data_IF_039855047364
#
_entry.id   IF_039855047364
#
_cell.length_a   1.000
_cell.length_b   1.000
_cell.length_c   1.000
_cell.angle_alpha   90.00
_cell.angle_beta   90.00
_cell.angle_gamma   90.00
#
_symmetry.space_group_name_H-M   'P 1'
#
loop_
_entity.id
_entity.type
_entity.pdbx_description
1 polymer ?
#
# COMPACT_ATOMS: atom_id res chain seq x y z
N UNK A 1 -8.57 22.60 16.80
CA UNK A 1 -8.64 22.12 18.02
C UNK A 1 -8.46 20.96 18.63
N UNK A 2 -7.87 20.66 19.65
CA UNK A 2 -7.50 19.19 20.03
C UNK A 2 -9.25 18.71 20.26
N UNK A 3 -9.39 17.69 20.27
CA UNK A 3 -10.63 16.76 19.95
C UNK A 3 -11.39 16.80 19.54
N UNK A 4 -11.44 17.66 18.02
CA UNK A 4 -12.55 17.83 17.11
C UNK A 4 -12.15 16.32 15.91
N UNK A 5 -11.12 15.37 15.36
CA UNK A 5 -11.31 14.22 14.92
C UNK A 5 -11.91 13.36 15.88
N UNK A 6 -12.24 12.05 15.12
CA UNK A 6 -12.36 10.80 15.55
C UNK A 6 -11.40 9.78 14.76
N UNK A 7 -10.82 8.96 15.89
CA UNK A 7 -9.85 7.99 14.52
C UNK A 7 -10.74 6.28 15.16
N UNK A 8 -10.96 5.51 13.70
CA UNK A 8 -11.73 4.60 14.15
C UNK A 8 -11.08 3.63 13.32
N UNK A 9 -11.14 2.29 13.99
CA UNK A 9 -10.22 1.04 13.29
C UNK A 9 -10.56 0.13 12.69
N UNK A 10 -10.45 -0.59 11.89
CA UNK A 10 -11.40 -1.50 11.33
C UNK A 10 -10.14 -3.01 11.84
N UNK A 11 -10.86 -3.90 11.11
CA UNK A 11 -10.44 -5.54 12.04
C UNK A 11 -8.59 -5.72 10.92
N UNK A 12 -8.67 -5.10 10.13
CA UNK A 12 -7.71 -5.30 9.06
C UNK A 12 -6.59 -5.33 8.83
N UNK A 13 -6.05 -4.33 10.03
CA UNK A 13 -4.68 -3.86 10.64
C UNK A 13 -4.61 -2.86 11.80
N UNK A 14 -5.44 -3.41 12.99
CA UNK A 14 -5.15 -2.96 14.00
C UNK A 14 -3.73 -2.08 14.83
N UNK A 15 -2.61 -2.52 14.50
CA UNK A 15 -1.20 -2.36 15.19
C UNK A 15 -1.29 -1.31 14.17
N UNK A 16 -1.39 -1.17 13.22
CA UNK A 16 -0.84 0.36 12.56
C UNK A 16 -2.07 1.61 12.45
N UNK A 17 -3.07 1.24 12.74
CA UNK A 17 -4.58 2.16 13.61
C UNK A 17 -4.12 3.15 14.82
N UNK A 18 -3.47 1.40 15.81
CA UNK A 18 -2.88 2.31 16.89
C UNK A 18 -1.39 3.46 16.98
N UNK A 19 -0.80 2.71 16.06
CA UNK A 19 0.81 3.24 15.77
C UNK A 19 -0.01 5.03 15.08
N UNK A 20 -0.71 4.86 14.14
CA UNK A 20 -0.72 6.16 13.41
C UNK A 20 -2.13 6.94 14.72
N UNK A 21 -2.83 6.48 15.98
CA UNK A 21 -3.48 7.09 16.71
C UNK A 21 -2.10 7.59 17.78
N UNK A 22 -1.26 6.62 17.75
CA UNK A 22 -0.19 7.30 19.01
C UNK A 22 0.38 8.72 18.60
N UNK A 23 1.06 8.39 16.72
CA UNK A 23 1.47 9.48 15.69
C UNK A 23 0.77 11.21 16.15
N UNK A 24 -0.68 11.08 16.20
CA UNK A 24 -1.85 11.79 16.18
C UNK A 24 -1.65 12.52 18.01
N UNK A 25 -1.42 11.23 18.48
CA UNK A 25 -1.60 11.94 20.36
C UNK A 25 -3.19 11.61 20.64
N UNK A 26 -3.84 11.29 19.81
CA UNK A 26 -5.49 11.13 19.91
C UNK A 26 -5.67 9.28 20.07
N UNK A 27 -6.58 9.19 21.46
CA UNK A 27 -7.31 7.64 21.10
C UNK A 27 -7.75 7.29 20.03
N UNK A 28 -7.74 5.61 20.13
CA UNK A 28 -8.87 5.17 19.13
C UNK A 28 -10.10 5.47 19.42
N UNK A 29 -10.95 6.23 18.92
CA UNK A 29 -12.88 5.92 19.14
C UNK A 29 -12.78 4.12 19.16
N UNK A 30 -13.61 3.98 20.55
CA UNK A 30 -14.57 2.96 20.80
C UNK A 30 -15.39 2.52 20.24
N UNK A 31 -15.28 1.25 19.69
CA UNK A 31 -16.26 0.41 18.71
C UNK A 31 -16.33 -0.48 18.98
N UNK A 32 -17.21 -1.45 18.71
CA UNK A 32 -17.34 -2.93 18.13
C UNK A 32 -17.52 -3.24 16.51
N UNK A 33 -16.24 -3.77 16.41
CA UNK A 33 -16.55 -4.76 14.84
C UNK A 33 -16.20 -5.81 14.64
N UNK A 34 -17.21 -6.72 14.80
CA UNK A 34 -17.34 -8.31 15.27
C UNK A 34 -18.09 -8.82 14.35
N UNK A 35 -18.29 -10.28 14.39
CA UNK A 35 -18.78 -11.02 13.02
C UNK A 35 -20.07 -11.38 14.10
N UNK A 36 -21.44 -11.79 13.59
CA UNK A 36 -22.07 -12.81 13.94
C UNK A 36 -21.74 -14.54 13.64
N UNK A 37 -22.97 -15.29 14.12
CA UNK A 37 -22.57 -16.61 13.96
C UNK A 37 -22.26 -17.06 12.30
N UNK A 38 -23.23 -16.53 11.86
CA UNK A 38 -23.23 -16.33 10.08
C UNK A 38 -22.16 -15.90 9.19
N UNK A 39 -21.84 -14.78 9.77
CA UNK A 39 -20.34 -14.15 9.75
C UNK A 39 -20.83 -12.62 8.72
N UNK A 40 -22.15 -12.15 9.20
CA UNK A 40 -22.62 -11.04 9.10
C UNK A 40 -21.67 -10.02 9.80
N UNK A 41 -21.31 -8.88 9.37
CA UNK A 41 -20.44 -7.78 10.18
C UNK A 41 -21.50 -6.83 10.68
N UNK A 42 -20.95 -7.15 11.99
CA UNK A 42 -21.82 -5.93 13.22
C UNK A 42 -20.83 -4.91 13.17
N UNK A 43 -21.56 -3.88 13.85
CA UNK A 43 -20.36 -2.33 13.88
C UNK A 43 -21.38 -1.55 14.71
N UNK A 44 -20.74 -1.50 16.06
CA UNK A 44 -21.53 -0.08 17.01
C UNK A 44 -20.02 0.58 17.67
N UNK A 45 -20.47 1.79 17.29
CA UNK A 45 -19.78 3.20 17.52
C UNK A 45 -20.66 3.44 19.18
N UNK A 46 -19.65 3.43 19.91
CA UNK A 46 -19.55 3.25 21.72
C UNK A 46 -19.51 4.92 22.28
N UNK A 47 -18.78 6.08 21.34
CA UNK A 47 -18.64 7.11 21.91
C UNK A 47 -19.27 8.03 20.59
N UNK A 48 -19.51 9.07 21.32
CA UNK A 48 -20.33 10.39 20.49
C UNK A 48 -19.60 11.19 19.60
N UNK A 49 -19.57 10.85 18.16
CA UNK A 49 -19.15 11.17 16.54
C UNK A 49 -19.90 12.21 16.09
N UNK A 50 -21.12 12.86 17.27
CA UNK A 50 -22.03 13.84 16.29
C UNK A 50 -21.08 15.06 15.65
N UNK A 51 -21.27 15.80 14.75
CA UNK A 51 -20.37 16.71 14.46
C UNK A 51 -19.32 16.54 14.34
N UNK A 52 -18.09 15.51 14.38
CA UNK A 52 -16.63 15.29 14.88
C UNK A 52 -16.09 14.80 13.10
N UNK A 53 -15.06 15.09 12.75
CA UNK A 53 -14.21 14.64 11.31
C UNK A 53 -13.67 13.17 11.93
N UNK A 54 -14.19 12.26 11.38
CA UNK A 54 -13.85 10.82 11.64
C UNK A 54 -13.26 10.04 10.43
N UNK A 55 -12.50 9.49 10.72
CA UNK A 55 -11.17 8.69 10.00
C UNK A 55 -11.20 7.71 10.40
N UNK A 56 -11.40 6.48 9.19
CA UNK A 56 -11.67 5.20 9.50
C UNK A 56 -10.54 4.50 8.84
N UNK A 57 -9.59 3.90 9.44
CA UNK A 57 -8.28 2.86 9.09
C UNK A 57 -8.43 2.08 8.78
N UNK A 58 -8.40 1.44 7.83
CA UNK A 58 -9.17 0.22 6.95
C UNK A 58 -8.73 -0.71 5.96
N UNK A 59 -7.30 -1.57 5.49
CA UNK A 59 -7.21 -1.54 4.46
C UNK A 59 -7.81 -2.31 3.99
N UNK A 60 -8.22 -2.51 2.79
CA UNK A 60 -8.98 -3.98 2.08
C UNK A 60 -7.69 -4.75 1.32
N UNK A 61 -7.57 -5.14 2.32
CA UNK A 61 -6.37 -6.85 1.92
C UNK A 61 -7.49 -7.80 2.29
N UNK A 62 -6.70 -9.55 2.35
CA UNK A 62 -7.04 -10.27 2.18
C UNK A 62 -7.77 -10.43 3.94
N UNK A 63 -9.00 -10.49 3.95
CA UNK A 63 -10.20 -11.19 3.29
C UNK A 63 -10.90 -9.80 2.49
N UNK A 64 -10.09 -9.50 1.11
CA UNK A 64 -10.68 -8.13 0.83
C UNK A 64 -12.31 -8.38 1.23
N UNK A 65 -12.71 -8.98 0.67
CA UNK A 65 -14.77 -8.45 0.67
C UNK A 65 -15.05 -8.58 1.79
N UNK A 66 -14.44 -8.92 2.45
CA UNK A 66 -15.31 -8.72 4.36
C UNK A 66 -14.41 -8.09 4.82
N UNK A 67 -13.40 -7.11 4.46
CA UNK A 67 -12.39 -5.72 4.73
C UNK A 67 -13.35 -4.40 4.40
N UNK A 68 -13.53 -4.46 2.80
CA UNK A 68 -14.40 -3.76 1.90
C UNK A 68 -15.71 -3.39 2.78
N UNK A 69 -16.76 -4.72 3.00
CA UNK A 69 -18.12 -4.71 3.66
C UNK A 69 -17.74 -4.14 5.21
N UNK A 70 -16.87 -4.37 5.90
CA UNK A 70 -16.12 -3.92 7.33
C UNK A 70 -16.32 -2.46 6.90
N UNK A 71 -15.73 -1.28 6.18
CA UNK A 71 -15.57 -0.40 5.74
C UNK A 71 -16.71 0.35 5.48
N UNK A 72 -17.64 -0.42 4.68
CA UNK A 72 -18.73 0.28 4.21
C UNK A 72 -19.63 0.34 5.19
N UNK A 73 -19.91 -0.44 6.32
CA UNK A 73 -20.62 -0.72 7.16
C UNK A 73 -20.49 0.29 8.62
N UNK A 74 -19.02 0.74 8.68
CA UNK A 74 -18.02 1.47 9.54
C UNK A 74 -19.02 3.07 9.56
N UNK A 75 -18.65 2.81 7.58
CA UNK A 75 -19.09 4.42 7.29
C UNK A 75 -20.65 5.03 7.06
N UNK A 76 -21.74 3.80 7.25
CA UNK A 76 -23.02 4.14 7.26
C UNK A 76 -23.44 4.21 8.96
N UNK A 77 -22.19 3.45 9.59
CA UNK A 77 -22.95 3.90 11.31
C UNK A 77 -22.47 5.48 11.63
N UNK A 78 -21.22 5.31 11.12
CA UNK A 78 -20.81 7.09 11.42
C UNK A 78 -21.60 7.86 11.01
N UNK A 79 -22.24 7.59 9.56
CA UNK A 79 -23.64 9.28 8.92
C UNK A 79 -24.24 9.35 9.48
N UNK A 80 -25.16 7.63 10.32
CA UNK A 80 -26.24 7.64 10.93
C UNK A 80 -26.14 8.25 12.36
N UNK A 81 -24.59 8.25 12.60
CA UNK A 81 -24.15 8.66 14.11
C UNK A 81 -23.67 10.43 14.00
N UNK A 82 -24.38 10.97 12.76
CA UNK A 82 -24.09 12.35 12.49
C UNK A 82 -22.64 12.96 12.45
N UNK A 83 -21.85 11.77 12.32
CA UNK A 83 -20.75 12.47 12.07
C UNK A 83 -20.35 13.90 10.43
N UNK A 84 -19.51 14.45 10.95
CA UNK A 84 -19.91 15.92 10.13
C UNK A 84 -18.84 15.63 8.87
N UNK A 85 -17.69 14.96 8.78
CA UNK A 85 -17.24 14.74 7.88
C UNK A 85 -16.65 12.88 8.22
N UNK A 86 -16.61 12.42 6.84
CA UNK A 86 -15.89 10.98 6.99
C UNK A 86 -14.72 10.26 6.05
N UNK A 87 -13.80 10.34 6.40
CA UNK A 87 -12.30 9.92 5.59
C UNK A 87 -12.63 8.59 5.86
N UNK A 88 -12.71 7.46 4.80
CA UNK A 88 -12.00 6.58 4.80
C UNK A 88 -10.38 6.40 4.20
N UNK A 89 -9.41 5.86 5.37
CA UNK A 89 -8.05 5.99 5.36
C UNK A 89 -7.90 4.47 5.14
N UNK A 90 -7.41 4.17 3.32
CA UNK A 90 -7.32 2.95 3.05
C UNK A 90 -5.66 2.59 2.36
N UNK A 91 -4.89 2.00 3.58
CA UNK A 91 -3.30 2.13 3.46
C UNK A 91 -2.97 1.28 2.08
N UNK A 92 -4.28 -0.11 1.90
CA UNK A 92 -4.12 -0.66 0.82
C UNK A 92 -5.45 -0.83 0.25
N UNK A 93 -5.62 -0.15 -0.85
CA UNK A 93 -6.95 -0.68 -1.72
C UNK A 93 -6.92 -1.79 -2.60
N UNK A 94 -7.92 -2.41 -2.21
CA UNK A 94 -8.08 -3.60 -2.75
C UNK A 94 -8.80 -3.54 -4.21
N UNK A 95 -8.67 -4.45 -4.85
CA UNK A 95 -9.39 -4.90 -6.47
C UNK A 95 -8.68 -3.68 -7.71
N UNK A 96 -7.40 -2.23 -6.83
CA UNK A 96 -6.75 -1.68 -7.47
C UNK A 96 -6.45 -1.94 -8.96
N UNK A 97 -5.82 -3.55 -8.89
CA UNK A 97 -5.53 -4.00 -10.00
C UNK A 97 -6.02 -4.37 -11.60
N UNK A 98 -7.81 -4.39 -10.95
CA UNK A 98 -8.64 -3.81 -11.89
C UNK A 98 -9.52 -2.69 -12.21
N UNK A 99 -8.10 -1.74 -12.44
CA UNK A 99 -8.73 -0.39 -13.24
C UNK A 99 -9.08 -0.15 -14.37
N UNK A 100 -8.94 -1.52 -15.44
CA UNK A 100 -9.56 -1.56 -16.88
C UNK A 100 -9.70 -2.62 -17.02
N UNK A 101 -10.47 -2.74 -18.05
CA UNK A 101 -10.81 -3.97 -18.87
C UNK A 101 -10.02 -4.55 -19.54
N UNK A 102 -9.82 -5.76 -19.00
CA UNK A 102 -8.39 -6.84 -19.76
C UNK A 102 -9.28 -7.46 -20.86
N UNK A 103 -10.30 -7.44 -21.04
CA UNK A 103 -10.86 -8.37 -22.20
C UNK A 103 -12.45 -7.78 -22.41
N UNK A 104 -12.53 -8.19 -23.39
CA UNK A 104 -14.58 -8.22 -23.84
C UNK A 104 -15.24 -8.68 -22.19
N UNK A 105 -16.08 -7.99 -21.55
CA UNK A 105 -17.57 -7.97 -20.52
C UNK A 105 -16.91 -8.26 -19.30
N UNK A 106 -15.55 -7.80 -19.60
CA UNK A 106 -14.77 -7.95 -17.68
C UNK A 106 -15.59 -6.78 -17.08
N UNK A 107 -14.92 -6.61 -15.90
CA UNK A 107 -15.49 -5.27 -15.23
C UNK A 107 -14.60 -4.24 -14.87
N UNK A 108 -14.36 -3.47 -14.65
CA UNK A 108 -13.60 -2.45 -13.81
C UNK A 108 -13.72 -2.03 -12.40
N UNK A 109 -13.50 -3.09 -11.35
CA UNK A 109 -13.76 -3.37 -10.06
C UNK A 109 -13.55 -2.37 -9.25
N UNK A 110 -11.87 -1.72 -9.42
CA UNK A 110 -12.20 -0.79 -9.07
C UNK A 110 -12.84 0.56 -8.85
N UNK A 111 -13.25 0.81 -10.07
CA UNK A 111 -14.61 2.16 -10.32
C UNK A 111 -15.59 1.42 -9.34
N UNK A 112 -16.29 0.57 -9.59
CA UNK A 112 -17.33 -0.21 -8.76
C UNK A 112 -16.89 -0.15 -6.88
N UNK A 113 -15.59 -0.19 -5.98
CA UNK A 113 -15.37 -0.43 -5.32
C UNK A 113 -15.37 1.19 -4.80
N UNK A 114 -14.85 2.03 -5.77
CA UNK A 114 -14.64 3.98 -5.79
C UNK A 114 -16.28 4.13 -5.15
N UNK A 115 -17.13 3.24 -6.36
CA UNK A 115 -18.96 4.06 -6.13
C UNK A 115 -19.17 3.58 -4.90
N UNK A 116 -18.78 2.35 -4.52
CA UNK A 116 -19.84 1.92 -3.25
C UNK A 116 -19.06 2.69 -1.71
N UNK A 117 -17.85 3.16 -2.09
CA UNK A 117 -17.43 3.84 -0.90
C UNK A 117 -18.06 5.37 -0.58
N UNK A 118 -18.33 5.91 -2.24
CA UNK A 118 -18.73 7.30 -2.04
C UNK A 118 -20.46 7.20 -1.90
N UNK A 119 -21.05 6.05 -2.33
CA UNK A 119 -22.55 5.57 -1.89
C UNK A 119 -22.48 5.42 -0.37
N UNK A 120 -21.70 4.59 0.32
CA UNK A 120 -22.07 4.95 1.76
C UNK A 120 -21.73 5.67 2.40
N UNK A 121 -20.99 7.00 1.91
CA UNK A 121 -21.15 8.24 2.94
C UNK A 121 -19.62 8.75 3.04
N UNK A 122 -18.47 8.31 2.14
CA UNK A 122 -17.77 8.77 2.04
C UNK A 122 -17.74 10.02 1.94
N UNK A 123 -16.58 11.03 2.48
CA UNK A 123 -16.55 12.64 2.12
C UNK A 123 -15.18 12.31 1.77
N UNK A 124 -14.26 11.64 1.99
CA UNK A 124 -12.61 11.69 1.41
C UNK A 124 -12.16 10.24 1.02
N UNK A 125 -11.63 10.04 0.64
CA UNK A 125 -10.15 8.94 0.63
C UNK A 125 -9.00 9.07 0.43
N UNK A 126 -8.26 8.29 1.53
CA UNK A 126 -6.84 8.43 1.69
C UNK A 126 -6.45 7.25 1.38
N UNK A 127 -5.23 6.92 0.52
CA UNK A 127 -4.63 5.77 0.23
C UNK A 127 -3.06 6.01 -0.12
N UNK A 128 -2.48 5.01 0.05
CA UNK A 128 -1.35 4.63 -0.03
C UNK A 128 -0.43 3.89 -1.71
N UNK A 129 0.08 4.56 -2.03
CA UNK A 129 0.45 4.04 -3.77
C UNK A 129 -0.61 3.21 -4.40
N UNK A 130 -1.73 3.78 -4.92
CA UNK A 130 -2.34 3.14 -5.76
C UNK A 130 -1.49 2.45 -6.81
N UNK A 131 -2.37 1.11 -7.36
CA UNK A 131 -1.88 0.68 -8.54
C UNK A 131 -1.47 1.31 -10.33
N UNK A 132 -2.84 2.36 -9.94
CA UNK A 132 -2.58 3.14 -10.93
C UNK A 132 -3.08 4.67 -10.73
N UNK A 133 -2.23 5.45 -11.09
CA UNK A 133 -2.61 6.94 -10.59
C UNK A 133 -4.32 7.53 -10.92
N UNK A 134 -4.78 6.71 -12.42
CA UNK A 134 -5.96 7.21 -12.95
C UNK A 134 -7.26 6.75 -12.01
N UNK A 135 -6.91 5.67 -10.73
CA UNK A 135 -7.73 5.14 -10.03
C UNK A 135 -8.58 6.41 -9.27
N UNK A 136 -7.91 7.66 -8.99
CA UNK A 136 -8.32 8.76 -8.25
C UNK A 136 -9.24 9.66 -8.89
N UNK A 137 -9.28 9.61 -10.33
CA UNK A 137 -10.05 10.06 -11.13
C UNK A 137 -11.74 8.84 -11.22
N UNK A 138 -11.99 8.07 -10.25
CA UNK A 138 -12.64 7.15 -10.00
C UNK A 138 -13.39 7.51 -9.35
N UNK A 139 -13.36 8.06 -7.94
CA UNK A 139 -13.92 8.78 -7.52
C UNK A 139 -14.50 10.82 -7.65
N UNK A 140 -15.60 10.27 -7.16
CA UNK A 140 -16.10 12.11 -7.27
C UNK A 140 -16.33 12.45 -5.93
N UNK A 141 -15.40 12.06 -5.02
CA UNK A 141 -15.00 12.87 -3.85
C UNK A 141 -13.71 13.50 -3.78
N UNK A 142 -12.93 13.96 -3.21
CA UNK A 142 -11.55 14.39 -2.90
C UNK A 142 -10.70 12.64 -2.25
N UNK A 143 -9.99 12.69 -3.11
CA UNK A 143 -9.31 11.51 -2.93
C UNK A 143 -7.63 11.93 -2.46
N UNK A 144 -6.89 11.07 -1.97
CA UNK A 144 -5.66 11.88 -1.56
C UNK A 144 -4.77 10.69 -1.58
N UNK A 145 -3.86 10.88 -2.15
CA UNK A 145 -3.12 9.07 -3.32
C UNK A 145 -1.55 9.26 -2.87
N UNK A 146 -1.16 8.73 -1.50
CA UNK A 146 0.23 9.41 -0.73
C UNK A 146 1.22 8.43 -1.34
N UNK A 147 2.54 8.75 -1.16
CA UNK A 147 3.57 8.01 -1.70
C UNK A 147 4.83 7.46 -0.48
N UNK A 148 4.94 5.76 -1.09
CA UNK A 148 5.84 5.58 0.21
C UNK A 148 7.25 5.78 0.29
N UNK A 149 7.72 5.90 -0.86
CA UNK A 149 9.02 6.60 -1.50
C UNK A 149 9.65 7.73 -0.45
N UNK A 150 9.04 8.50 -0.18
CA UNK A 150 9.96 8.89 1.01
C UNK A 150 10.24 8.14 2.59
N UNK A 151 9.49 7.45 2.63
CA UNK A 151 10.12 6.38 3.56
C UNK A 151 10.52 5.93 3.41
N UNK A 152 10.68 5.03 2.09
CA UNK A 152 12.17 3.98 1.55
C UNK A 152 12.87 4.96 1.83
N UNK A 153 13.48 5.93 0.94
CA UNK A 153 14.42 6.72 1.05
C UNK A 153 15.25 7.03 1.80
N UNK A 154 14.54 7.31 3.18
CA UNK A 154 14.68 7.14 4.22
C UNK A 154 15.65 6.27 4.98
N UNK A 155 14.62 4.69 4.70
CA UNK A 155 15.59 4.05 5.04
C UNK A 155 16.88 3.38 4.40
N UNK A 156 16.24 3.42 2.82
CA UNK A 156 17.68 3.02 2.11
C UNK A 156 18.86 3.78 2.62
N UNK A 157 18.64 5.04 2.73
CA UNK A 157 19.91 6.30 3.42
C UNK A 157 20.33 5.59 4.80
N UNK A 158 19.37 5.44 5.69
CA UNK A 158 19.88 5.06 7.10
C UNK A 158 20.65 4.37 7.11
N UNK A 159 20.41 2.70 6.74
CA UNK A 159 21.12 1.77 6.22
C UNK A 159 22.28 1.62 5.49
N UNK A 160 22.82 2.38 5.07
CA UNK A 160 24.30 3.00 3.74
C UNK A 160 23.91 1.70 2.56
N UNK A 161 22.84 1.34 2.11
CA UNK A 161 22.53 0.73 0.63
C UNK A 161 22.77 2.28 -0.09
N UNK A 162 22.46 3.56 -0.18
CA UNK A 162 22.29 4.32 -0.65
C UNK A 162 24.00 4.29 -1.86
N UNK A 163 24.90 3.62 -0.95
CA UNK A 163 26.12 3.87 -1.73
C UNK A 163 26.22 2.92 -2.82
N UNK A 164 27.03 3.31 -4.57
CA UNK A 164 27.03 2.58 -5.34
C UNK A 164 25.38 2.08 -6.02
N UNK A 165 24.10 2.73 -5.05
CA UNK A 165 22.62 1.98 -5.55
C UNK A 165 22.31 2.04 -7.05
N UNK A 166 21.53 0.96 -7.21
CA UNK A 166 21.01 1.21 -9.18
C UNK A 166 19.21 1.02 -8.86
N UNK A 167 18.38 2.03 -8.99
CA UNK A 167 17.35 1.56 -8.72
C UNK A 167 17.06 0.97 -9.88
N UNK A 168 15.61 -0.45 -9.73
CA UNK A 168 15.46 -0.43 -10.98
C UNK A 168 14.05 -1.26 -10.63
N UNK A 169 13.45 -0.95 -12.14
CA UNK A 169 11.92 -1.32 -12.05
C UNK A 169 11.30 -2.71 -12.90
N UNK A 170 10.71 -3.36 -12.21
CA UNK A 170 10.46 -4.78 -12.06
C UNK A 170 10.09 -5.10 -13.24
N UNK A 171 9.46 -3.85 -13.75
CA UNK A 171 8.40 -4.07 -15.52
C UNK A 171 8.70 -2.62 -16.11
N UNK A 172 7.94 -2.66 -17.02
CA UNK A 172 7.56 -1.36 -18.20
C UNK A 172 6.48 -0.80 -17.42
N UNK A 173 5.71 -0.99 -16.66
CA UNK A 173 4.84 -0.47 -15.52
C UNK A 173 5.26 0.51 -14.75
N UNK A 174 6.05 -0.39 -14.09
CA UNK A 174 6.56 0.68 -12.82
C UNK A 174 7.93 1.57 -13.13
N UNK A 175 8.22 2.02 -14.16
CA UNK A 175 8.87 2.65 -14.58
C UNK A 175 8.94 4.28 -14.21
N UNK A 176 7.66 4.73 -13.57
CA UNK A 176 7.47 6.17 -13.36
C UNK A 176 7.62 5.81 -12.16
N UNK A 177 7.47 5.18 -10.94
CA UNK A 177 7.24 4.79 -9.46
C UNK A 177 9.28 4.69 -9.56
N UNK A 178 9.49 3.74 -10.28
CA UNK A 178 11.32 3.82 -9.87
C UNK A 178 12.08 4.73 -10.09
N UNK A 179 11.16 5.69 -11.20
CA UNK A 179 12.26 6.64 -11.73
C UNK A 179 12.36 8.12 -10.52
N UNK A 180 11.13 8.30 -9.47
CA UNK A 180 10.72 9.04 -9.19
C UNK A 180 11.81 8.80 -7.57
N UNK A 181 12.06 7.59 -7.15
CA UNK A 181 12.70 6.74 -6.37
C UNK A 181 14.28 7.20 -6.90
N UNK A 182 14.56 6.67 -7.81
CA UNK A 182 15.89 7.29 -8.38
C UNK A 182 16.22 8.91 -8.30
N UNK A 183 15.22 9.30 -8.51
CA UNK A 183 15.79 11.26 -8.41
C UNK A 183 15.90 11.72 -7.12
N UNK A 184 15.26 10.68 -5.93
CA UNK A 184 15.78 11.13 -4.59
C UNK A 184 16.68 10.46 -4.22
N UNK A 185 17.31 9.31 -4.67
CA UNK A 185 18.47 8.38 -4.10
C UNK A 185 19.92 9.49 -4.49
N UNK A 186 19.26 9.94 -5.93
CA UNK A 186 20.63 10.75 -7.32
C UNK A 186 21.25 9.64 -7.71
N UNK A 187 20.33 8.52 -8.23
CA UNK A 187 20.70 7.34 -8.89
C UNK A 187 20.66 6.50 -9.86
N UNK A 188 21.08 6.29 -11.12
CA UNK A 188 20.74 5.88 -12.41
C UNK A 188 19.74 4.82 -12.47
N UNK A 189 18.85 4.56 -13.05
CA UNK A 189 17.62 3.58 -13.07
C UNK A 189 17.73 2.29 -14.55
N UNK A 190 17.73 1.31 -13.98
CA UNK A 190 18.05 0.15 -14.79
C UNK A 190 15.95 -0.20 -15.00
N UNK A 191 15.75 -1.35 -16.07
CA UNK A 191 14.55 -1.87 -16.11
C UNK A 191 14.42 -3.21 -16.47
N UNK A 192 13.82 -4.51 -15.84
CA UNK A 192 13.33 -6.05 -16.47
C UNK A 192 12.34 -5.57 -17.21
N UNK A 193 13.10 -5.66 -18.66
CA UNK A 193 11.88 -5.82 -19.48
C UNK A 193 11.73 -7.60 -19.57
N UNK A 194 10.06 -7.83 -19.67
CA UNK A 194 9.78 -9.19 -19.86
C UNK A 194 9.34 -9.68 -21.02
N UNK A 195 9.71 -10.67 -21.75
CA UNK A 195 9.60 -10.55 -23.25
C UNK A 195 9.01 -11.96 -23.03
N UNK A 196 7.98 -12.28 -23.90
CA UNK A 196 7.51 -14.24 -24.12
C UNK A 196 7.39 -13.67 -25.53
N UNK A 197 8.37 -14.29 -25.90
CA UNK A 197 8.31 -14.64 -27.38
C UNK A 197 7.56 -15.64 -28.21
N UNK A 198 6.89 -16.28 -27.63
CA UNK A 198 6.03 -17.21 -27.73
C UNK A 198 5.12 -17.97 -26.38
N UNK A 199 4.09 -18.18 -26.84
CA UNK A 199 2.87 -19.21 -25.73
C UNK A 199 3.76 -20.35 -25.13
N UNK A 200 3.91 -20.81 -23.85
CA UNK A 200 4.54 -21.53 -23.56
C UNK A 200 6.12 -21.45 -23.72
N UNK A 201 6.85 -20.13 -23.88
CA UNK A 201 8.55 -20.44 -23.67
C UNK A 201 8.65 -20.08 -22.31
N UNK A 202 9.87 -20.27 -21.70
CA UNK A 202 10.26 -19.02 -20.21
C UNK A 202 10.48 -17.92 -20.31
N UNK A 203 9.61 -17.14 -19.74
CA UNK A 203 10.20 -16.01 -19.43
C UNK A 203 11.71 -15.20 -20.07
N UNK A 204 12.35 -14.62 -21.10
CA UNK A 204 13.13 -14.27 -21.09
C UNK A 204 13.16 -12.58 -20.48
N UNK A 205 14.31 -12.63 -19.50
CA UNK A 205 14.38 -10.90 -19.03
C UNK A 205 15.36 -10.29 -19.62
N UNK A 206 15.06 -9.16 -20.20
CA UNK A 206 16.42 -8.25 -20.66
C UNK A 206 16.23 -6.96 -19.98
N UNK A 207 17.27 -7.06 -19.43
CA UNK A 207 18.07 -5.84 -18.44
C UNK A 207 18.46 -4.40 -19.42
N UNK A 208 17.69 -3.41 -19.17
CA UNK A 208 18.09 -2.12 -19.68
C UNK A 208 18.37 -1.09 -18.50
N UNK A 209 20.17 -1.41 -18.81
CA UNK A 209 20.57 -0.50 -17.78
C UNK A 209 21.97 -1.09 -17.67
N UNK A 210 23.16 -0.71 -17.36
CA UNK A 210 24.33 -0.99 -16.72
C UNK A 210 23.95 -1.41 -14.85
N UNK A 211 23.91 -3.09 -14.62
CA UNK A 211 23.71 -2.81 -13.31
C UNK A 211 25.05 -4.07 -12.86
N UNK A 212 26.13 -4.48 -13.58
CA UNK A 212 26.92 -4.74 -13.26
C UNK A 212 27.94 -4.00 -11.88
N UNK A 213 28.31 -4.63 -10.90
CA UNK A 213 29.14 -3.90 -9.62
C UNK A 213 28.53 -2.95 -9.12
N UNK A 214 26.53 -2.60 -9.60
CA UNK A 214 25.88 -1.89 -8.68
C UNK A 214 24.82 -3.03 -7.03
N UNK A 215 24.74 -2.10 -6.44
CA UNK A 215 23.84 -2.70 -5.19
C UNK A 215 21.95 -2.25 -6.18
N UNK A 216 21.77 -3.61 -6.30
CA UNK A 216 20.20 -3.35 -6.94
C UNK A 216 18.87 -2.85 -6.16
N UNK A 217 18.06 -1.98 -6.13
CA UNK A 217 16.81 -1.73 -5.42
C UNK A 217 15.97 -1.82 -6.62
N UNK A 218 15.24 -3.41 -6.59
CA UNK A 218 14.01 -3.43 -7.08
C UNK A 218 12.61 -2.75 -6.06
N UNK A 219 12.12 -1.80 -7.25
CA UNK A 219 10.82 -1.27 -6.49
C UNK A 219 9.64 -1.37 -7.33
N UNK A 220 8.48 -1.19 -6.79
CA UNK A 220 7.18 -1.83 -7.30
C UNK A 220 6.07 -1.76 -5.91
N UNK A 221 5.06 -1.67 -6.43
CA UNK A 221 3.56 -1.10 -5.40
C UNK A 221 3.22 -2.49 -4.68
N UNK A 222 3.18 -3.37 -5.39
CA UNK A 222 2.23 -4.45 -4.85
C UNK A 222 3.47 -6.20 -5.16
N UNK A 223 3.53 -6.79 -4.10
CA UNK A 223 4.43 -8.14 -4.22
C UNK A 223 3.00 -8.76 -3.55
N UNK A 224 3.07 -9.89 -4.80
CA UNK A 224 1.44 -11.21 -4.29
C UNK A 224 2.35 -12.13 -4.52
N UNK A 225 2.97 -13.23 -5.19
CA UNK A 225 3.11 -14.12 -5.28
C UNK A 225 4.64 -14.48 -5.60
N UNK A 226 5.29 -13.50 -5.58
CA UNK A 226 6.72 -13.11 -5.43
C UNK A 226 7.55 -13.40 -6.60
N UNK A 227 6.91 -14.37 -7.52
CA UNK A 227 7.63 -15.15 -8.62
C UNK A 227 8.39 -13.91 -9.34
N UNK A 228 7.90 -13.27 -9.78
CA UNK A 228 8.60 -12.20 -10.82
C UNK A 228 9.45 -10.88 -10.05
N UNK A 229 9.43 -11.26 -8.63
CA UNK A 229 10.71 -10.52 -8.14
C UNK A 229 11.64 -10.97 -7.41
N UNK A 230 11.58 -12.64 -7.50
CA UNK A 230 12.51 -13.22 -7.34
C UNK A 230 13.03 -13.48 -8.85
N UNK A 231 12.70 -13.95 -9.85
CA UNK A 231 13.09 -14.00 -10.71
C UNK A 231 13.53 -12.75 -11.58
N UNK A 232 13.15 -11.25 -11.26
CA UNK A 232 14.01 -10.15 -11.40
C UNK A 232 15.28 -10.11 -10.78
N UNK A 233 15.45 -10.55 -9.51
CA UNK A 233 16.44 -10.63 -8.58
C UNK A 233 17.82 -11.30 -9.28
N UNK A 234 17.51 -12.59 -9.58
CA UNK A 234 18.04 -13.76 -10.09
C UNK A 234 18.77 -13.35 -11.25
N UNK A 235 17.95 -12.40 -12.54
CA UNK A 235 18.85 -11.81 -13.82
C UNK A 235 19.57 -10.79 -13.37
N UNK A 236 19.22 -10.15 -12.54
CA UNK A 236 19.90 -9.19 -11.89
C UNK A 236 21.94 -9.55 -11.55
N UNK A 237 21.46 -10.27 -10.72
CA UNK A 237 22.73 -10.87 -10.38
C UNK A 237 23.43 -11.83 -11.47
N UNK A 238 22.67 -12.62 -12.09
CA UNK A 238 23.35 -13.14 -13.48
C UNK A 238 24.18 -12.19 -13.99
N UNK A 239 23.50 -10.69 -14.62
CA UNK A 239 24.26 -9.60 -15.08
C UNK A 239 25.53 -8.57 -14.45
N UNK A 240 25.73 -9.29 -13.15
CA UNK A 240 26.95 -9.02 -12.36
C UNK A 240 26.55 -7.39 -11.48
N UNK A 241 25.10 -7.49 -11.08
CA UNK A 241 24.85 -7.19 -9.60
C UNK A 241 25.61 -7.63 -8.52
N UNK A 242 26.24 -6.68 -7.53
CA UNK A 242 26.88 -7.13 -6.16
C UNK A 242 25.28 -7.86 -5.70
N UNK A 243 24.04 -7.20 -5.29
CA UNK A 243 23.02 -7.52 -4.22
C UNK A 243 22.08 -6.91 -4.67
N UNK A 244 20.79 -7.68 -4.43
CA UNK A 244 19.25 -7.08 -5.06
C UNK A 244 18.65 -6.72 -3.82
N UNK A 245 18.06 -5.68 -3.75
CA UNK A 245 16.77 -5.85 -2.30
C UNK A 245 16.15 -5.56 -2.86
N UNK A 246 14.48 -5.55 -2.13
CA UNK A 246 13.46 -4.78 -2.88
C UNK A 246 12.54 -4.19 -1.87
N UNK A 247 12.07 -3.08 -2.11
CA UNK A 247 11.08 -2.32 -1.73
C UNK A 247 9.89 -1.80 -2.43
N UNK A 248 8.83 -2.58 -1.65
CA UNK A 248 7.59 -3.00 -2.04
C UNK A 248 6.82 -2.24 -0.90
N UNK A 249 5.10 -1.61 -1.52
CA UNK A 249 4.70 -0.98 -0.48
C UNK A 249 4.12 -1.72 -0.08
N UNK A 250 3.00 -2.40 -0.92
CA UNK A 250 1.88 -3.45 -0.78
C UNK A 250 2.50 -5.08 -0.78
N UNK A 251 2.96 -5.94 0.76
CA UNK A 251 3.01 -6.62 0.81
C UNK A 251 1.99 -7.88 0.86
N UNK A 252 1.51 -8.16 -0.21
CA UNK A 252 -0.02 -9.07 -0.64
C UNK A 252 0.25 -10.52 -0.11
N UNK A 253 1.46 -10.99 -0.95
CA UNK A 253 2.07 -12.54 -0.28
C UNK A 253 1.19 -13.37 -0.20
N UNK A 254 0.44 -13.63 -1.16
CA UNK A 254 -0.43 -14.99 -1.49
C UNK A 254 0.67 -16.41 -1.78
N UNK A 255 -0.54 -17.40 -0.89
CA UNK A 255 0.23 -18.26 -1.19
C UNK A 255 1.58 -18.86 -0.79
N UNK A 256 2.30 -19.41 -1.54
CA UNK A 256 3.52 -19.49 -1.31
C UNK A 256 4.68 -18.56 -1.22
N UNK A 257 4.37 -17.33 -1.30
CA UNK A 257 5.21 -16.22 -1.63
C UNK A 257 6.08 -16.20 -0.94
N UNK A 258 5.94 -15.91 0.50
CA UNK A 258 6.84 -15.70 1.97
C UNK A 258 8.53 -16.73 1.71
N UNK A 259 7.88 -18.11 1.21
CA UNK A 259 8.82 -19.05 1.64
C UNK A 259 9.61 -19.16 -0.08
N UNK A 260 9.08 -18.58 -0.95
CA UNK A 260 9.53 -18.38 -2.45
C UNK A 260 10.54 -16.96 -1.87
N UNK A 261 10.37 -15.92 -1.56
CA UNK A 261 11.39 -14.91 -1.04
C UNK A 261 12.58 -15.62 0.00
N UNK A 262 11.96 -16.28 0.66
CA UNK A 262 13.08 -16.69 1.49
C UNK A 262 13.81 -17.71 1.09
N UNK A 263 13.15 -18.48 0.25
CA UNK A 263 14.29 -19.33 -0.44
C UNK A 263 14.77 -18.66 -1.58
N UNK A 264 14.76 -17.29 -2.27
CA UNK A 264 15.33 -16.63 -3.03
C UNK A 264 17.10 -15.78 -3.16
N UNK A 265 17.53 -15.42 -4.22
CA UNK A 265 18.82 -14.65 -3.55
C UNK A 265 18.59 -13.23 -3.48
N UNK A 266 17.37 -12.88 -3.85
CA UNK A 266 17.04 -11.37 -2.64
C UNK A 266 17.84 -11.34 -1.28
N UNK A 267 18.57 -10.24 -0.80
CA UNK A 267 19.24 -10.07 0.18
C UNK A 267 18.11 -9.61 0.82
N UNK A 268 17.13 -8.96 0.90
CA UNK A 268 15.94 -8.23 1.82
C UNK A 268 14.91 -7.85 0.58
N UNK A 269 13.89 -8.33 1.18
CA UNK A 269 12.45 -7.66 0.67
C UNK A 269 11.90 -6.67 2.21
N UNK A 270 11.84 -5.38 1.68
CA UNK A 270 11.32 -4.52 2.36
C UNK A 270 10.09 -4.51 2.32
N UNK A 271 8.35 -4.44 2.75
CA UNK A 271 7.45 -3.76 2.85
C UNK A 271 6.87 -2.81 3.71
N UNK A 272 6.20 -2.26 3.28
CA UNK A 272 5.13 -1.17 4.41
C UNK A 272 4.35 -1.80 5.03
N UNK A 273 4.10 -1.56 6.30
CA UNK A 273 2.66 -1.75 7.24
C UNK A 273 1.49 -1.27 6.71
N UNK A 274 1.10 -1.22 5.11
CA UNK A 274 -0.11 -1.03 4.61
C UNK A 274 -0.80 -2.40 5.04
N UNK A 275 -0.61 -3.14 5.27
CA UNK A 275 -0.76 -5.01 5.15
C UNK A 275 -0.34 -5.13 6.38
N UNK A 276 -1.16 -5.99 7.25
CA UNK A 276 -0.68 -6.41 8.45
C UNK A 276 0.47 -7.91 8.07
N UNK A 277 1.26 -7.44 8.52
CA UNK A 277 2.40 -8.51 8.05
C UNK A 277 1.81 -9.80 9.35
N UNK A 278 1.53 -11.31 8.51
CA UNK A 278 1.42 -12.97 8.89
C UNK A 278 2.53 -12.74 9.96
N UNK A 279 2.42 -13.83 10.59
CA UNK A 279 3.28 -14.83 11.43
C UNK A 279 4.55 -14.86 10.37
N UNK A 280 4.47 -15.54 9.41
CA UNK A 280 5.27 -16.46 8.29
C UNK A 280 6.25 -14.95 7.78
N UNK A 281 5.92 -13.49 7.53
CA UNK A 281 6.48 -12.44 7.41
C UNK A 281 7.20 -11.89 8.81
N UNK A 282 7.06 -12.19 9.88
CA UNK A 282 7.63 -11.99 11.01
C UNK A 282 8.52 -12.77 11.30
N UNK A 283 8.56 -14.08 10.84
CA UNK A 283 9.76 -14.53 11.26
C UNK A 283 10.56 -15.15 10.23
N UNK A 284 10.84 -14.25 8.65
CA UNK A 284 11.38 -14.98 7.68
C UNK A 284 12.66 -14.14 7.90
N UNK A 285 13.49 -14.72 7.91
CA UNK A 285 14.92 -14.00 7.64
C UNK A 285 15.35 -12.51 6.83
N UNK A 286 14.64 -12.27 5.66
CA UNK A 286 14.91 -11.97 4.58
C UNK A 286 13.72 -10.67 4.21
N UNK A 287 12.99 -10.45 5.00
CA UNK A 287 11.54 -10.04 5.20
C UNK A 287 11.68 -8.75 6.03
N UNK A 288 11.49 -8.12 5.94
CA UNK A 288 11.78 -6.75 6.92
C UNK A 288 10.30 -5.74 6.60
N UNK A 289 9.69 -5.37 7.70
CA UNK A 289 8.57 -4.22 7.33
C UNK A 289 8.94 -3.24 8.22
N UNK A 290 8.63 -1.76 7.03
CA UNK A 290 8.84 -0.52 8.03
C UNK A 290 7.57 0.31 7.58
N UNK A 291 7.13 1.14 8.87
CA UNK A 291 6.17 1.49 9.34
C UNK A 291 5.76 2.83 8.36
N UNK A 292 4.79 3.09 7.80
CA UNK A 292 4.36 3.95 7.22
C UNK A 292 3.14 4.93 8.03
N UNK A 293 2.99 4.72 9.53
CA UNK A 293 2.09 5.66 10.18
C UNK A 293 2.29 6.80 10.58
N UNK A 294 3.90 7.33 10.89
CA UNK A 294 4.18 8.98 10.62
C UNK A 294 3.21 9.47 9.23
N UNK A 295 3.59 9.08 7.93
CA UNK A 295 3.09 9.52 6.65
C UNK A 295 1.80 9.22 6.64
N UNK A 296 0.93 8.65 7.21
CA UNK A 296 -0.71 8.60 7.07
C UNK A 296 -0.96 9.54 8.55
N UNK A 297 -0.38 9.61 9.78
CA UNK A 297 -0.46 10.18 10.61
C UNK A 297 -0.60 11.53 10.22
N UNK A 298 0.57 12.26 9.54
CA UNK A 298 0.57 13.62 9.08
C UNK A 298 -0.27 13.98 8.28
N UNK A 299 -0.41 13.14 7.47
CA UNK A 299 -1.57 13.28 6.45
C UNK A 299 -3.31 13.73 6.90
N UNK A 300 -4.07 12.59 7.78
CA UNK A 300 -4.38 12.83 8.52
C UNK A 300 -4.73 14.24 9.25
N UNK A 301 -3.47 14.77 10.18
CA UNK A 301 -3.17 16.45 10.83
C UNK A 301 -3.42 16.99 10.09
N UNK A 302 -3.02 17.09 8.63
CA UNK A 302 -3.34 18.21 8.03
C UNK A 302 -4.59 18.09 7.23
N UNK A 303 -5.20 17.24 6.84
CA UNK A 303 -6.44 17.17 6.21
C UNK A 303 -7.47 17.15 7.92
N UNK A 304 -7.54 17.04 8.98
CA UNK A 304 -8.04 17.96 10.24
C UNK A 304 -8.25 19.15 10.37
N UNK A 305 -7.19 19.59 10.08
CA UNK A 305 -6.43 21.16 10.03
C UNK A 305 -6.92 22.28 8.90
N UNK A 306 -7.53 21.36 7.65
CA UNK A 306 -7.53 22.24 5.90
C UNK A 306 -6.27 22.61 5.65
N UNK A 307 -5.08 21.79 6.00
CA UNK A 307 -3.94 22.20 5.50
C UNK A 307 -3.67 20.86 4.17
N UNK A 308 -2.56 21.97 3.23
CA UNK A 308 -2.35 21.16 2.12
C UNK A 308 -1.68 19.73 2.53
N UNK A 309 -2.18 18.96 1.82
CA UNK A 309 -0.99 17.17 1.74
C UNK A 309 0.15 17.08 0.88
N UNK A 310 -0.18 18.15 0.14
CA UNK A 310 0.89 18.41 -1.04
C UNK A 310 2.30 18.21 -0.56
N UNK A 311 2.53 18.62 0.42
CA UNK A 311 4.37 18.81 0.80
C UNK A 311 4.49 17.42 1.33
N UNK A 312 3.72 16.14 1.65
CA UNK A 312 4.23 15.01 1.69
C UNK A 312 4.49 14.19 0.58
N UNK A 313 4.64 14.70 -1.19
CA UNK A 313 4.86 13.98 -1.69
C UNK A 313 6.15 14.30 -2.51
N UNK A 314 7.11 15.36 -1.76
CA UNK A 314 8.47 15.99 -1.91
C UNK A 314 9.42 14.99 -1.61
#
# INVERSE_FOLDING_TARGET
MPGQMKILAGNSNPPLAEAIAAYLGEPLTRCHVRRFADLEIFVEILENVRGRDAFIIQSTSYPANDNLMEVLIMIDALRRASAHRITAVIPYFGYARQDRKPGPRSPISAKLVANLLTRAGADRVLTVDLHAGQIQGFFDIPTDNLFAAPTMVRDIKERGIANNVMVVSPDVGGVVRARALAKRLDAPLAIVDKRRERAGESEVMNIIGDVAGRNCVLLDDIVDSGGTLCNAADALLAEGALSVSAYITHGVLSGGAVARVAASQLRELVLTDTIAPTEAVRVAHNIRVISIAPLIGEAIARIAKEESVSVLFD
#
